data_IF_933464230207
#
_entry.id   IF_933464230207
#
_cell.length_a   1.000
_cell.length_b   1.000
_cell.length_c   1.000
_cell.angle_alpha   90.00
_cell.angle_beta   90.00
_cell.angle_gamma   90.00
#
_symmetry.space_group_name_H-M   'P 1'
#
loop_
_entity.id
_entity.type
_entity.pdbx_description
1 polymer ?
#
# COMPACT_ATOMS: atom_id res chain seq x y z
N UNK A 1 -9.10 -10.50 2.47
CA UNK A 1 -8.38 -10.11 1.12
C UNK A 1 -8.55 -11.07 -0.14
N UNK A 2 -7.78 -12.39 0.08
CA UNK A 2 -7.90 -13.80 -0.98
C UNK A 2 -9.51 -14.33 -1.55
N UNK A 3 -10.15 -14.51 -0.07
CA UNK A 3 -11.57 -15.06 -0.30
C UNK A 3 -12.13 -14.06 -1.26
N UNK A 4 -12.13 -12.93 -0.75
CA UNK A 4 -13.14 -11.79 -1.34
C UNK A 4 -12.90 -11.59 -2.96
N UNK A 5 -11.33 -11.28 -2.73
CA UNK A 5 -10.84 -11.44 -4.47
C UNK A 5 -11.50 -12.28 -5.21
N UNK A 6 -11.34 -13.90 -4.90
CA UNK A 6 -11.98 -15.06 -5.72
C UNK A 6 -13.62 -14.57 -5.49
N UNK A 7 -14.53 -14.36 -4.57
CA UNK A 7 -16.03 -14.36 -4.45
C UNK A 7 -16.63 -13.12 -5.27
N UNK A 8 -15.89 -11.64 -5.10
CA UNK A 8 -16.09 -10.43 -5.59
C UNK A 8 -15.59 -10.06 -6.32
N UNK A 9 -14.60 -10.23 -6.60
CA UNK A 9 -13.49 -9.59 -7.89
C UNK A 9 -13.80 -9.69 -9.32
N UNK A 10 -14.80 -10.32 -9.35
CA UNK A 10 -15.41 -10.20 -10.89
C UNK A 10 -14.52 -10.90 -12.06
N UNK A 11 -13.61 -10.18 -12.76
CA UNK A 11 -13.30 -10.30 -14.39
C UNK A 11 -11.59 -11.04 -13.02
N UNK A 12 -11.13 -10.74 -12.36
CA UNK A 12 -9.89 -10.88 -11.63
C UNK A 12 -10.55 -11.53 -10.35
N UNK A 13 -11.65 -12.39 -10.15
CA UNK A 13 -11.45 -13.65 -9.17
C UNK A 13 -10.86 -14.90 -10.08
N UNK A 14 -10.41 -14.88 -10.83
CA UNK A 14 -9.00 -16.17 -11.31
C UNK A 14 -7.72 -15.56 -11.43
N UNK A 15 -7.12 -14.07 -11.35
CA UNK A 15 -5.83 -13.68 -11.21
C UNK A 15 -5.07 -14.54 -10.56
N UNK A 16 -3.96 -14.57 -11.17
CA UNK A 16 -3.04 -15.36 -10.68
C UNK A 16 -2.65 -14.42 -9.42
N UNK A 17 -2.36 -15.53 -8.26
CA UNK A 17 -1.93 -13.96 -7.40
C UNK A 17 -0.26 -14.91 -6.82
N UNK A 18 0.34 -13.97 -6.52
CA UNK A 18 1.62 -13.73 -5.33
C UNK A 18 1.67 -12.92 -4.11
N UNK A 19 1.93 -14.05 -2.90
CA UNK A 19 2.14 -13.76 -1.80
C UNK A 19 3.74 -13.85 -1.28
N UNK A 20 4.02 -12.35 -0.88
CA UNK A 20 5.32 -12.05 -0.87
C UNK A 20 6.22 -12.29 0.47
N UNK A 21 6.51 -12.85 1.11
CA UNK A 21 7.48 -12.77 1.90
C UNK A 21 8.68 -11.85 1.96
N UNK A 22 9.19 -10.62 2.06
CA UNK A 22 10.16 -10.55 1.61
C UNK A 22 11.72 -10.38 2.46
N UNK A 23 10.89 -10.58 3.88
CA UNK A 23 12.24 -10.21 5.01
C UNK A 23 12.01 -11.28 5.69
N UNK A 24 13.51 -11.78 6.26
CA UNK A 24 13.19 -12.05 7.50
C UNK A 24 12.31 -12.17 9.02
N UNK A 25 11.25 -13.48 9.47
CA UNK A 25 10.56 -13.26 10.42
C UNK A 25 10.30 -14.50 10.58
N UNK A 26 9.19 -14.75 11.59
CA UNK A 26 8.33 -16.07 11.28
C UNK A 26 7.99 -16.80 10.50
N UNK A 27 7.78 -17.77 10.69
CA UNK A 27 7.46 -18.87 9.40
C UNK A 27 5.50 -18.40 9.17
N UNK A 28 4.62 -18.40 7.92
CA UNK A 28 3.75 -18.37 7.83
C UNK A 28 2.86 -19.75 8.46
N UNK A 29 1.84 -19.80 9.20
CA UNK A 29 1.46 -20.83 9.62
C UNK A 29 0.92 -22.06 8.72
N UNK A 30 1.18 -23.63 9.50
CA UNK A 30 0.47 -24.31 8.40
C UNK A 30 -0.89 -24.20 7.80
N UNK A 31 -1.64 -23.38 8.70
CA UNK A 31 -3.35 -23.00 7.93
C UNK A 31 -3.03 -21.81 7.04
N UNK A 32 -2.42 -20.83 7.35
CA UNK A 32 -2.25 -20.49 5.99
C UNK A 32 -1.67 -20.73 4.82
N UNK A 33 -0.62 -21.68 4.57
CA UNK A 33 0.32 -22.27 3.91
C UNK A 33 -1.13 -23.50 2.97
N UNK A 34 -1.52 -23.89 3.96
CA UNK A 34 -2.93 -24.80 3.11
C UNK A 34 -4.13 -24.12 2.92
N UNK A 35 -4.43 -22.88 2.96
CA UNK A 35 -5.07 -22.03 2.56
C UNK A 35 -4.86 -21.35 1.15
N UNK A 36 -3.28 -21.04 1.29
CA UNK A 36 -2.36 -20.35 -0.16
C UNK A 36 -2.66 -21.70 -1.44
N UNK A 37 -2.29 -22.63 -0.56
CA UNK A 37 -2.44 -23.89 -1.83
C UNK A 37 -4.02 -24.10 -2.54
N UNK A 38 -5.12 -24.43 -1.28
CA UNK A 38 -6.42 -24.22 -1.70
C UNK A 38 -6.84 -23.52 -2.75
N UNK A 39 -6.20 -22.12 -2.43
CA UNK A 39 -6.75 -20.72 -3.18
C UNK A 39 -5.94 -20.50 -4.52
N UNK A 40 -4.75 -21.55 -4.91
CA UNK A 40 -3.89 -21.35 -5.90
C UNK A 40 -2.82 -19.76 -6.10
N UNK A 41 -2.26 -19.42 -4.45
CA UNK A 41 -1.71 -18.73 -4.44
C UNK A 41 -0.10 -19.05 -4.20
N UNK A 42 0.88 -18.74 -5.02
CA UNK A 42 2.31 -18.44 -5.49
C UNK A 42 2.62 -17.84 -4.00
N UNK A 43 3.40 -18.84 -3.48
CA UNK A 43 4.05 -17.67 -2.16
C UNK A 43 5.42 -17.83 -2.65
N UNK A 44 6.17 -16.54 -2.58
CA UNK A 44 7.78 -16.33 -2.91
C UNK A 44 8.04 -15.78 -1.26
N UNK A 45 9.28 -16.60 -0.98
CA UNK A 45 9.66 -16.51 0.04
C UNK A 45 11.12 -15.83 -0.14
N UNK A 46 11.53 -14.52 -0.15
CA UNK A 46 12.80 -14.16 -0.13
C UNK A 46 13.08 -13.32 0.65
N UNK A 47 14.74 -13.23 0.95
CA UNK A 47 15.42 -12.54 1.83
C UNK A 47 16.28 -11.54 1.59
N UNK A 48 16.27 -10.53 0.37
CA UNK A 48 17.26 -9.93 -0.13
C UNK A 48 18.25 -9.35 1.11
N UNK A 49 19.70 -9.29 0.90
CA UNK A 49 20.76 -8.84 1.49
C UNK A 49 20.66 -7.19 1.26
N UNK A 50 19.89 -6.41 2.00
CA UNK A 50 20.19 -4.96 1.96
C UNK A 50 20.35 -4.42 3.21
N UNK A 51 20.81 -3.04 3.11
CA UNK A 51 21.67 -2.19 4.52
C UNK A 51 20.40 -1.95 5.24
N UNK A 52 19.18 -1.67 4.17
CA UNK A 52 18.12 -1.42 4.93
C UNK A 52 16.87 -2.49 5.50
N UNK A 53 17.41 -3.56 5.57
CA UNK A 53 16.79 -4.81 6.39
C UNK A 53 15.63 -4.80 7.03
N UNK A 54 16.45 -3.74 8.21
CA UNK A 54 15.40 -3.19 9.12
C UNK A 54 14.29 -2.49 8.76
N UNK A 55 13.88 -1.83 8.05
CA UNK A 55 12.86 -0.74 7.58
C UNK A 55 12.23 -1.86 6.95
N UNK A 56 10.58 -1.65 7.30
CA UNK A 56 9.17 -2.53 7.23
C UNK A 56 8.70 -1.83 5.95
N UNK A 57 9.19 -0.56 5.67
CA UNK A 57 8.05 0.03 4.61
C UNK A 57 8.64 -1.00 3.43
N UNK A 58 10.23 -1.19 3.17
CA UNK A 58 10.74 -1.46 2.13
C UNK A 58 10.40 -3.17 1.69
N UNK A 59 9.50 -3.55 2.37
CA UNK A 59 8.42 -4.94 1.74
C UNK A 59 7.96 -4.67 0.94
N UNK A 60 7.56 -3.98 0.61
CA UNK A 60 6.78 -3.86 -1.03
C UNK A 60 7.47 -3.64 -1.98
N UNK A 61 8.23 -2.39 -2.18
CA UNK A 61 8.98 -2.89 -3.42
C UNK A 61 9.89 -4.18 -3.24
N UNK A 62 10.57 -4.79 -2.39
CA UNK A 62 11.23 -5.85 -2.73
C UNK A 62 10.33 -7.19 -2.87
N UNK A 63 9.05 -7.38 -2.49
CA UNK A 63 8.14 -7.99 -2.80
C UNK A 63 7.40 -8.01 -4.18
N UNK A 64 7.60 -6.61 -4.75
CA UNK A 64 7.11 -6.07 -6.28
C UNK A 64 8.67 -7.00 -7.17
N UNK A 65 9.45 -6.57 -6.59
CA UNK A 65 10.48 -6.92 -7.51
C UNK A 65 10.67 -8.02 -7.45
N UNK A 66 10.81 -9.17 -6.64
CA UNK A 66 10.37 -10.66 -6.30
C UNK A 66 9.18 -11.44 -7.32
N UNK A 67 8.34 -10.73 -7.19
CA UNK A 67 7.15 -10.87 -7.91
C UNK A 67 6.74 -10.66 -9.16
N UNK A 68 7.35 -9.82 -9.59
CA UNK A 68 7.74 -9.27 -11.04
C UNK A 68 8.21 -10.15 -12.41
N UNK A 69 9.80 -11.24 -11.52
CA UNK A 69 10.57 -11.99 -11.97
C UNK A 69 9.50 -13.19 -12.27
N UNK A 70 8.07 -13.68 -11.76
CA UNK A 70 7.67 -14.91 -12.04
C UNK A 70 6.14 -14.63 -12.75
N UNK A 71 6.20 -13.11 -12.66
CA UNK A 71 4.73 -12.65 -13.56
C UNK A 71 4.38 -12.81 -14.77
N UNK A 72 3.90 -13.38 -15.24
CA UNK A 72 3.57 -13.40 -16.69
C UNK A 72 2.47 -12.87 -17.68
N UNK A 73 1.94 -12.09 -16.76
CA UNK A 73 0.62 -10.85 -17.17
C UNK A 73 1.08 -10.06 -17.55
N UNK A 74 0.38 -9.22 -18.70
CA UNK A 74 0.60 -7.76 -19.00
C UNK A 74 0.53 -6.74 -17.93
N UNK A 75 -0.02 -6.77 -16.91
CA UNK A 75 -0.50 -6.26 -15.59
C UNK A 75 0.38 -6.84 -14.61
N UNK A 76 0.59 -5.66 -13.37
CA UNK A 76 0.74 -6.56 -12.11
C UNK A 76 -0.20 -5.17 -11.51
N UNK A 77 -0.57 -6.08 -10.49
CA UNK A 77 -1.35 -4.94 -9.37
C UNK A 77 -1.15 -5.51 -7.75
N UNK A 78 -0.69 -4.61 -7.26
CA UNK A 78 -0.58 -4.46 -6.22
C UNK A 78 -2.23 -4.22 -5.21
N UNK A 79 -1.93 -5.24 -4.24
CA UNK A 79 -3.26 -4.99 -2.73
C UNK A 79 -2.10 -5.16 -1.49
N UNK A 80 -2.31 -4.18 -0.88
CA UNK A 80 -2.20 -4.55 0.36
C UNK A 80 -3.08 -5.30 1.58
N UNK A 81 -2.25 -6.17 2.36
CA UNK A 81 -2.64 -7.18 2.87
C UNK A 81 -3.78 -7.10 3.69
N UNK A 82 -4.37 -6.05 4.11
CA UNK A 82 -5.53 -5.51 4.75
C UNK A 82 -6.20 -4.83 4.11
N UNK A 83 -6.44 -5.26 2.60
CA UNK A 83 -7.74 -4.49 1.61
C UNK A 83 -8.44 -5.85 2.13
N UNK A 84 -10.09 -5.73 1.76
CA UNK A 84 -10.95 -6.34 1.50
C UNK A 84 -11.69 -5.62 0.04
N UNK A 85 -12.16 -7.07 -0.90
CA UNK A 85 -12.65 -6.53 -1.74
C UNK A 85 -14.43 -6.49 -1.84
N UNK A 86 -15.00 -5.77 -1.87
CA UNK A 86 -16.59 -5.55 -1.33
C UNK A 86 -16.86 -5.82 -3.16
N UNK A 87 -16.46 -5.42 -4.46
CA UNK A 87 -16.72 -5.85 -5.86
C UNK A 87 -15.81 -5.54 -6.51
N UNK A 88 -16.06 -5.86 -7.81
CA UNK A 88 -15.16 -5.95 -9.03
C UNK A 88 -14.61 -4.93 -8.83
N UNK A 89 -13.06 -4.74 -9.20
CA UNK A 89 -12.39 -3.57 -9.35
C UNK A 89 -11.81 -3.09 -10.90
N UNK A 90 -12.71 -3.20 -11.46
CA UNK A 90 -12.71 -2.90 -12.86
C UNK A 90 -11.95 -1.67 -13.60
N UNK A 91 -11.61 -0.57 -13.22
CA UNK A 91 -10.87 0.88 -13.49
C UNK A 91 -9.09 -0.30 -13.13
N UNK A 92 -8.97 -0.86 -12.57
CA UNK A 92 -7.59 -1.63 -12.47
C UNK A 92 -7.01 -1.93 -13.76
N UNK A 93 -7.75 -2.05 -14.59
CA UNK A 93 -7.18 -2.23 -15.95
C UNK A 93 -7.21 -1.33 -17.03
N UNK A 94 -6.44 -1.08 -17.36
CA UNK A 94 -5.62 0.25 -18.01
C UNK A 94 -6.31 0.38 -19.53
N UNK A 95 -6.78 1.50 -19.75
CA UNK A 95 -7.50 1.70 -20.93
C UNK A 95 -6.05 2.27 -22.19
N UNK A 96 -6.02 2.81 -23.28
CA UNK A 96 -5.31 2.69 -24.37
C UNK A 96 -4.10 3.81 -24.25
N UNK A 97 -3.22 3.37 -23.99
CA UNK A 97 -1.80 4.58 -23.36
C UNK A 97 -2.22 4.68 -22.07
N UNK A 98 -2.88 4.24 -21.28
CA UNK A 98 -2.30 4.16 -19.87
C UNK A 98 -1.16 2.90 -19.24
N UNK A 99 -0.17 3.42 -18.55
CA UNK A 99 0.81 2.47 -17.64
C UNK A 99 0.61 2.30 -16.05
N UNK A 100 -0.10 3.24 -15.29
CA UNK A 100 -0.12 3.43 -14.27
C UNK A 100 -1.73 3.45 -14.06
N UNK A 101 -1.75 3.14 -12.65
CA UNK A 101 -3.40 3.57 -12.03
C UNK A 101 -3.26 3.09 -10.76
N UNK A 102 -3.47 4.18 -9.54
CA UNK A 102 -3.44 4.61 -8.15
C UNK A 102 -4.62 5.17 -7.54
N UNK A 103 -4.69 5.15 -6.30
CA UNK A 103 -6.21 6.24 -5.89
C UNK A 103 -4.95 7.37 -5.06
N UNK A 104 -5.46 8.80 -5.29
CA UNK A 104 -4.95 9.93 -4.39
C UNK A 104 -4.66 9.40 -3.46
N UNK A 105 -3.86 10.36 -2.68
CA UNK A 105 -3.36 10.00 -1.14
C UNK A 105 -4.12 11.26 -0.51
N UNK A 106 -4.33 11.08 0.76
CA UNK A 106 -4.94 12.21 1.55
C UNK A 106 -3.82 13.11 1.52
N UNK A 107 -4.19 14.64 1.65
CA UNK A 107 -3.12 15.74 1.89
C UNK A 107 -1.73 15.09 2.82
N UNK A 108 -1.70 15.15 3.65
CA UNK A 108 -0.69 14.28 4.82
C UNK A 108 0.39 14.97 4.19
N UNK A 109 1.50 14.11 4.15
CA UNK A 109 2.82 15.05 3.83
C UNK A 109 2.74 15.63 2.17
N UNK A 110 1.80 15.14 1.21
CA UNK A 110 1.79 16.01 0.17
C UNK A 110 1.70 17.42 0.27
N UNK A 111 2.51 18.26 -0.97
CA UNK A 111 2.35 19.20 -0.68
C UNK A 111 1.48 20.50 -1.51
N UNK A 112 0.84 21.33 -0.97
CA UNK A 112 0.15 22.28 -1.76
C UNK A 112 0.91 23.36 -2.65
N UNK A 113 1.67 23.05 -2.77
CA UNK A 113 2.89 24.46 -3.19
C UNK A 113 3.58 25.39 -2.06
N UNK A 114 3.68 25.99 -2.91
CA UNK A 114 4.96 27.05 -2.19
C UNK A 114 4.99 27.61 -0.52
N UNK A 115 3.73 27.84 -0.70
CA UNK A 115 3.65 28.24 1.06
C UNK A 115 2.93 26.87 1.71
N UNK A 116 3.30 25.94 1.45
CA UNK A 116 2.86 24.47 1.83
C UNK A 116 4.13 23.98 2.63
N UNK A 117 4.28 23.96 4.49
CA UNK A 117 5.27 23.43 4.89
C UNK A 117 6.41 22.36 4.25
N UNK A 118 5.00 21.22 3.70
CA UNK A 118 5.49 20.12 2.95
C UNK A 118 6.74 20.38 1.55
N UNK A 119 6.43 21.44 0.97
CA UNK A 119 6.82 21.81 0.11
C UNK A 119 8.43 21.80 -0.22
N UNK A 120 9.33 22.13 1.27
CA UNK A 120 10.08 22.20 0.87
C UNK A 120 10.85 20.70 0.87
N UNK A 121 10.25 19.49 1.61
CA UNK A 121 10.58 18.13 1.54
C UNK A 121 10.67 17.63 0.20
N UNK A 122 9.04 18.03 -0.75
CA UNK A 122 9.46 17.43 -2.35
C UNK A 122 9.94 18.44 -2.53
N UNK A 123 10.69 19.90 -2.90
CA UNK A 123 11.71 20.27 -3.90
C UNK A 123 12.80 19.77 -3.66
N UNK A 124 13.29 19.21 -2.20
CA UNK A 124 14.60 18.70 -1.81
C UNK A 124 14.79 17.10 -2.98
N UNK A 125 13.11 15.92 -2.36
CA UNK A 125 13.36 15.58 -3.50
C UNK A 125 13.33 15.42 -5.21
N UNK A 126 12.69 16.60 -5.43
CA UNK A 126 13.09 16.36 -6.90
C UNK A 126 14.54 17.06 -7.15
N UNK A 127 14.71 17.52 -6.62
CA UNK A 127 16.56 17.87 -6.70
C UNK A 127 17.02 16.67 -6.60
N UNK A 128 17.20 16.14 -5.90
CA UNK A 128 17.73 14.54 -5.84
C UNK A 128 17.85 13.27 -7.26
N UNK A 129 16.12 13.72 -8.02
CA UNK A 129 15.91 12.56 -8.51
C UNK A 129 16.04 13.46 -10.22
N UNK A 130 16.34 14.74 -10.44
CA UNK A 130 16.52 15.70 -11.27
C UNK A 130 15.01 16.00 -12.32
N UNK A 131 14.11 16.06 -11.66
CA UNK A 131 12.40 16.36 -11.81
C UNK A 131 12.22 17.98 -11.41
N UNK A 132 12.05 18.69 -12.72
CA UNK A 132 11.33 19.85 -12.58
C UNK A 132 10.46 19.80 -11.61
N UNK A 133 10.17 20.43 -10.85
CA UNK A 133 9.23 21.15 -10.04
C UNK A 133 7.83 21.75 -10.55
N UNK A 134 8.66 22.26 -11.95
CA UNK A 134 7.03 23.36 -12.71
C UNK A 134 6.53 22.21 -13.44
N UNK A 135 7.08 21.26 -13.96
CA UNK A 135 6.33 19.86 -14.64
C UNK A 135 5.52 18.92 -13.35
N UNK A 136 5.76 18.62 -12.29
CA UNK A 136 5.25 18.14 -11.78
C UNK A 136 3.25 18.08 -11.78
N UNK A 137 2.66 16.97 -12.30
CA UNK A 137 1.44 17.16 -11.71
C UNK A 137 0.83 17.50 -11.25
N UNK A 138 -0.57 18.15 -10.89
CA UNK A 138 -1.89 18.14 -9.64
C UNK A 138 -2.41 17.04 -9.47
N UNK A 139 -2.73 16.86 -8.48
CA UNK A 139 -3.88 15.99 -7.98
C UNK A 139 -4.95 16.60 -7.06
N UNK A 140 -6.31 16.12 -7.11
CA UNK A 140 -6.87 16.79 -5.96
C UNK A 140 -7.41 14.95 -5.26
N UNK A 141 -6.84 15.06 -3.75
CA UNK A 141 -7.57 14.09 -3.27
C UNK A 141 -8.81 14.44 -2.57
N UNK A 142 -8.88 13.35 -2.71
CA UNK A 142 -10.13 12.65 -2.41
C UNK A 142 -11.11 12.73 -1.56
N UNK A 143 -10.48 12.61 0.07
CA UNK A 143 -11.29 13.00 0.85
C UNK A 143 -11.32 14.57 1.32
N UNK A 144 -10.02 15.25 1.57
CA UNK A 144 -9.95 16.77 1.96
C UNK A 144 -10.34 17.45 0.77
N UNK A 145 -10.43 16.97 -0.90
CA UNK A 145 -10.69 18.03 -1.71
C UNK A 145 -9.57 19.33 -2.25
N UNK A 146 -7.88 18.73 -1.58
CA UNK A 146 -6.78 19.64 -1.49
C UNK A 146 -6.63 19.71 -2.85
N UNK A 147 -5.62 20.18 -3.43
CA UNK A 147 -5.11 20.22 -4.92
C UNK A 147 -3.45 20.24 -3.99
N UNK A 148 -2.84 19.12 -4.60
CA UNK A 148 -1.59 18.87 -4.22
C UNK A 148 -0.37 18.01 -5.59
N UNK A 149 0.72 18.85 -5.34
CA UNK A 149 1.47 17.89 -6.05
C UNK A 149 1.24 16.11 -6.25
N UNK A 150 1.11 15.79 -7.03
CA UNK A 150 1.06 14.02 -7.46
C UNK A 150 1.65 13.32 -6.41
N UNK A 151 0.53 12.68 -5.74
CA UNK A 151 1.16 11.86 -4.54
C UNK A 151 0.05 10.64 -4.29
N UNK A 152 0.49 9.34 -4.94
CA UNK A 152 -1.02 8.56 -4.43
C UNK A 152 -0.57 7.99 -2.96
N UNK A 153 -1.75 7.10 -2.51
CA UNK A 153 -2.06 6.11 -1.95
C UNK A 153 -0.96 4.75 -2.32
N UNK A 154 -0.37 4.02 -1.55
CA UNK A 154 0.38 2.68 -2.48
C UNK A 154 -0.10 1.73 -1.60
N UNK A 155 -1.52 1.58 -1.33
CA UNK A 155 -2.27 0.61 -0.99
C UNK A 155 -2.62 -0.23 -1.96
N UNK A 156 -3.33 0.01 -3.08
CA UNK A 156 -3.85 -0.36 -4.40
C UNK A 156 -3.28 0.70 -5.22
N UNK A 157 -2.34 -0.16 -6.70
CA UNK A 157 -2.01 0.27 -7.72
C UNK A 157 -1.74 -0.52 -8.93
N UNK A 158 -1.83 -0.34 -9.86
CA UNK A 158 -1.34 -0.96 -11.13
C UNK A 158 -0.43 -0.82 -12.19
N UNK A 159 0.29 -1.33 -12.48
CA UNK A 159 1.68 -0.69 -13.51
C UNK A 159 1.34 -1.81 -14.61
N UNK A 160 1.86 -1.54 -15.84
CA UNK A 160 2.85 -2.95 -16.88
C UNK A 160 3.59 -2.55 -16.38
N UNK A 161 3.44 -4.55 -16.42
CA UNK A 161 4.83 -5.25 -16.41
C UNK A 161 5.90 -5.00 -17.40
N UNK A 162 5.74 -4.75 -18.74
CA UNK A 162 6.91 -4.30 -19.35
C UNK A 162 7.56 -3.20 -18.88
N UNK A 163 7.11 -2.18 -18.23
CA UNK A 163 7.93 -0.94 -17.96
C UNK A 163 8.87 -1.11 -16.90
N UNK A 164 9.12 -2.42 -16.27
CA UNK A 164 10.07 -2.91 -15.54
C UNK A 164 9.98 -2.06 -14.23
N UNK A 165 8.82 -1.48 -13.25
CA UNK A 165 8.04 -0.18 -12.43
C UNK A 165 9.21 -0.46 -11.17
N UNK A 166 8.61 -1.70 -10.99
CA UNK A 166 9.21 -2.62 -9.29
C UNK A 166 10.90 -2.25 -8.80
N UNK A 167 11.45 -2.67 -10.23
CA UNK A 167 13.10 -2.32 -9.97
C UNK A 167 13.29 -0.84 -9.89
N UNK A 168 12.78 0.41 -10.54
CA UNK A 168 13.73 1.50 -10.67
C UNK A 168 12.53 2.25 -8.91
N UNK A 169 11.54 1.41 -8.90
CA UNK A 169 10.45 1.80 -7.23
C UNK A 169 11.45 1.80 -6.57
N UNK A 170 12.35 0.29 -6.14
CA UNK A 170 13.26 -0.21 -5.14
C UNK A 170 14.11 0.64 -5.21
N UNK A 171 15.24 0.82 -6.14
CA UNK A 171 16.25 2.09 -6.18
C UNK A 171 15.68 3.33 -5.88
N UNK A 172 14.87 3.86 -6.16
CA UNK A 172 14.28 5.30 -5.61
C UNK A 172 14.28 5.47 -4.27
N UNK A 173 13.28 4.06 -3.74
CA UNK A 173 13.75 3.50 -2.21
C UNK A 173 14.63 4.36 -1.37
N UNK A 174 15.82 3.37 -2.15
CA UNK A 174 16.92 3.27 -1.81
C UNK A 174 17.66 4.48 -1.94
N UNK A 175 17.63 5.36 -3.03
CA UNK A 175 17.94 6.82 -3.38
C UNK A 175 17.59 7.78 -2.47
N UNK A 176 16.45 7.63 -1.69
CA UNK A 176 15.89 8.34 -0.92
C UNK A 176 16.52 7.89 1.02
N UNK A 177 16.87 6.70 0.84
CA UNK A 177 17.49 6.75 2.33
C UNK A 177 19.17 6.43 2.34
N UNK A 178 19.26 6.22 0.93
CA UNK A 178 20.97 7.26 1.06
C UNK A 178 21.23 9.07 0.85
N UNK A 179 19.90 9.41 0.71
CA UNK A 179 19.72 10.84 1.28
C UNK A 179 20.36 10.92 2.66
N UNK A 180 19.86 10.34 3.01
CA UNK A 180 19.72 10.59 4.88
C UNK A 180 18.39 11.70 4.84
N UNK A 181 17.16 12.49 4.21
CA UNK A 181 16.48 12.70 4.52
C UNK A 181 14.89 12.32 5.40
N UNK A 182 14.39 13.08 5.94
CA UNK A 182 13.21 12.77 6.61
C UNK A 182 12.02 14.05 6.57
N UNK A 183 11.12 13.54 6.55
CA UNK A 183 9.93 14.43 6.82
C UNK A 183 9.59 15.12 7.98
N UNK A 184 9.51 16.06 8.55
CA UNK A 184 9.07 17.12 9.97
C UNK A 184 8.15 16.72 10.60
N UNK A 185 7.47 15.90 10.05
CA UNK A 185 5.59 15.57 10.42
C UNK A 185 5.57 13.54 10.63
N UNK A 186 5.95 13.30 9.39
CA UNK A 186 6.02 11.60 9.23
C UNK A 186 7.45 11.15 9.25
N UNK A 187 8.69 11.73 10.00
CA UNK A 187 9.58 11.17 9.51
C UNK A 187 10.51 10.49 8.27
N UNK A 188 10.36 9.19 8.00
CA UNK A 188 10.02 8.25 7.22
C UNK A 188 9.52 7.15 6.56
N UNK A 189 8.22 7.70 7.48
CA UNK A 189 7.02 6.55 7.44
C UNK A 189 6.77 6.52 5.93
N UNK A 190 6.40 7.63 5.34
CA UNK A 190 5.94 7.47 3.90
C UNK A 190 6.42 7.59 2.78
N UNK A 191 7.81 7.55 3.20
CA UNK A 191 9.08 7.54 1.98
C UNK A 191 8.74 6.51 0.77
N UNK A 192 8.11 5.32 1.26
CA UNK A 192 7.77 4.31 0.44
C UNK A 192 6.86 4.54 -0.85
N UNK A 193 5.75 5.36 -0.29
CA UNK A 193 4.79 5.53 -0.78
C UNK A 193 5.28 7.04 -1.67
N UNK A 194 5.87 7.60 -1.15
CA UNK A 194 6.91 9.11 -1.89
C UNK A 194 8.02 7.94 -3.12
N UNK A 195 8.37 7.42 -3.02
CA UNK A 195 9.46 6.69 -3.82
C UNK A 195 8.59 5.93 -5.10
N UNK A 196 7.22 5.68 -4.84
CA UNK A 196 5.99 5.09 -5.94
C UNK A 196 6.06 5.87 -7.01
N UNK A 197 5.79 7.66 -6.85
CA UNK A 197 5.34 8.71 -7.55
C UNK A 197 6.95 9.02 -8.15
N UNK A 198 7.80 9.11 -7.28
CA UNK A 198 9.02 9.84 -8.11
C UNK A 198 9.36 8.69 -8.79
N UNK A 199 9.17 7.46 -9.06
CA UNK A 199 9.80 6.56 -9.35
C UNK A 199 8.95 6.49 -11.06
N UNK A 200 7.73 6.49 -10.63
CA UNK A 200 6.23 7.04 -11.94
C UNK A 200 6.62 8.16 -13.02
N UNK A 201 7.31 9.40 -11.79
CA UNK A 201 7.54 10.51 -12.91
C UNK A 201 8.81 10.08 -13.33
N UNK A 202 9.51 9.71 -12.84
CA UNK A 202 11.02 9.47 -13.23
C UNK A 202 10.96 8.52 -14.96
N UNK A 203 10.03 7.65 -15.22
CA UNK A 203 9.51 6.99 -16.11
C UNK A 203 8.73 7.82 -16.74
N UNK A 204 8.57 8.97 -16.57
CA UNK A 204 6.84 9.47 -17.64
C UNK A 204 5.78 8.86 -17.83
N UNK A 205 5.53 7.98 -16.77
CA UNK A 205 4.71 7.02 -17.01
C UNK A 205 3.64 7.71 -17.08
N UNK A 206 2.08 7.19 -18.39
CA UNK A 206 0.71 7.68 -18.74
C UNK A 206 -0.03 6.82 -17.31
N UNK A 207 -0.52 8.04 -16.44
CA UNK A 207 -1.30 7.75 -15.02
C UNK A 207 -2.83 8.22 -15.16
N UNK A 208 -3.49 7.61 -14.59
CA UNK A 208 -5.08 7.87 -14.21
C UNK A 208 -5.06 7.52 -12.70
N UNK A 209 -5.75 8.84 -11.97
CA UNK A 209 -6.37 8.37 -10.74
C UNK A 209 -7.31 7.35 -10.28
N UNK A 210 -7.43 6.83 -9.36
CA UNK A 210 -8.70 5.66 -9.43
C UNK A 210 -9.50 6.77 -8.15
N UNK A 211 -10.83 6.30 -8.18
CA UNK A 211 -11.87 7.06 -7.61
C UNK A 211 -11.53 6.62 -6.30
N UNK A 212 -11.99 7.20 -5.39
CA UNK A 212 -11.55 6.74 -3.75
C UNK A 212 -12.15 5.62 -3.33
N UNK A 213 -12.90 4.97 -4.26
CA UNK A 213 -13.88 3.38 -3.79
C UNK A 213 -13.22 2.50 -4.21
N UNK A 214 -12.05 2.89 -4.51
CA UNK A 214 -10.95 1.54 -5.01
C UNK A 214 -9.43 1.49 -3.89
N UNK A 215 -9.94 2.36 -3.27
CA UNK A 215 -8.95 2.53 -1.70
C UNK A 215 -9.09 2.91 -0.73
N UNK A 216 -10.83 2.83 -0.62
CA UNK A 216 -11.52 3.56 0.78
C UNK A 216 -10.65 2.86 2.03
N UNK A 217 -10.28 4.03 2.67
CA UNK A 217 -9.31 3.41 4.32
C UNK A 217 -10.73 4.11 5.46
N UNK A 218 -10.92 2.54 5.94
CA UNK A 218 -11.96 2.81 6.58
C UNK A 218 -10.92 1.66 8.19
N UNK A 219 -10.90 2.84 9.28
CA UNK A 219 -10.76 2.63 10.36
C UNK A 219 -11.13 3.36 11.80
N UNK A 220 -10.75 3.47 13.24
CA UNK A 220 -11.00 3.04 14.29
C UNK A 220 -10.91 5.10 14.27
N UNK A 221 -9.72 5.66 13.71
CA UNK A 221 -9.60 6.95 14.15
C UNK A 221 -9.96 7.54 12.68
N UNK A 222 -10.30 7.00 11.73
CA UNK A 222 -10.97 7.73 10.42
C UNK A 222 -12.38 7.84 10.56
N UNK A 223 -12.70 6.86 11.32
CA UNK A 223 -14.29 6.48 10.98
C UNK A 223 -15.26 7.70 11.62
N UNK A 224 -14.92 8.42 12.64
CA UNK A 224 -15.73 9.27 13.22
C UNK A 224 -15.87 10.76 11.92
N UNK A 225 -15.06 11.00 11.43
CA UNK A 225 -14.21 12.50 10.31
C UNK A 225 -14.96 11.95 9.22
N UNK A 226 -14.61 10.73 8.62
CA UNK A 226 -14.57 10.96 7.29
C UNK A 226 -15.16 9.68 7.02
N UNK A 227 -16.34 8.36 7.62
CA UNK A 227 -16.97 8.01 7.36
C UNK A 227 -18.14 8.71 6.11
N UNK A 228 -18.11 8.19 5.25
CA UNK A 228 -19.45 8.60 4.64
C UNK A 228 -19.77 7.05 3.53
N UNK A 229 -21.29 6.89 4.21
CA UNK A 229 -22.32 5.65 3.57
C UNK A 229 -22.71 5.55 2.37
N UNK A 230 -22.78 6.54 1.39
CA UNK A 230 -22.79 6.51 -0.03
C UNK A 230 -21.83 6.48 -0.68
N UNK A 231 -20.20 6.87 -0.14
CA UNK A 231 -19.56 6.77 -1.11
C UNK A 231 -18.94 5.02 -0.66
N UNK A 232 -19.12 4.83 0.67
CA UNK A 232 -19.04 3.38 1.19
C UNK A 232 -19.72 2.33 0.46
N UNK A 233 -21.08 2.61 0.16
CA UNK A 233 -21.71 1.55 -1.22
C UNK A 233 -21.11 2.15 -2.26
N UNK A 234 -20.81 2.74 -2.67
CA UNK A 234 -19.77 2.71 -3.90
C UNK A 234 -18.60 2.46 -3.64
N UNK A 235 -18.01 1.59 -2.76
CA UNK A 235 -16.45 0.78 -2.86
C UNK A 235 -16.51 -0.25 -2.87
N UNK A 236 -15.21 -0.49 -3.99
CA UNK A 236 -15.08 -1.52 -4.62
C UNK A 236 -14.10 -2.60 -3.79
N UNK A 237 -12.89 -1.57 -3.07
CA UNK A 237 -11.95 -1.90 -2.37
C UNK A 237 -11.88 -1.07 -1.18
N UNK A 238 -11.99 -1.51 0.16
CA UNK A 238 -12.14 -1.12 1.42
C UNK A 238 -10.73 -1.52 2.06
N UNK A 239 -9.27 -0.66 2.20
CA UNK A 239 -7.89 -0.54 2.72
C UNK A 239 -8.99 -0.33 4.37
N UNK A 240 -8.36 -1.95 5.11
CA UNK A 240 -9.38 -1.45 5.83
C UNK A 240 -9.06 -1.13 7.57
N UNK A 241 -7.11 -0.96 7.70
CA UNK A 241 -6.48 -0.57 8.43
C UNK A 241 -6.79 -1.35 9.49
N UNK A 242 -7.49 -0.91 10.91
CA UNK A 242 -7.67 -1.55 12.07
C UNK A 242 -9.27 -2.29 12.14
N UNK A 243 -10.30 -1.47 11.10
CA UNK A 243 -11.24 -2.05 11.37
C UNK A 243 -11.96 -3.73 11.43
N UNK A 244 -10.51 -4.21 10.86
CA UNK A 244 -11.46 -6.07 11.64
C UNK A 244 -10.66 -6.05 12.91
N UNK A 245 -10.28 -5.92 13.58
CA UNK A 245 -10.11 -5.90 14.90
C UNK A 245 -11.01 -6.28 15.62
N UNK A 246 -10.82 -6.47 17.02
CA UNK A 246 -11.97 -6.88 17.48
C UNK A 246 -12.78 -5.29 18.55
N UNK A 247 -11.78 -4.25 18.39
CA UNK A 247 -12.36 -3.24 19.33
C UNK A 247 -13.34 -2.39 18.04
N UNK A 248 -13.12 -2.51 16.85
CA UNK A 248 -13.91 -2.20 15.89
C UNK A 248 -14.61 -2.93 15.01
N UNK A 249 -14.62 -4.11 15.31
CA UNK A 249 -15.02 -5.52 14.45
C UNK A 249 -16.68 -4.72 14.51
N UNK A 250 -17.93 -4.55 15.26
CA UNK A 250 -19.27 -4.79 15.48
C UNK A 250 -19.51 -3.32 14.39
N UNK A 251 -18.72 -2.28 14.77
CA UNK A 251 -19.07 -0.69 13.60
C UNK A 251 -18.77 -0.83 12.00
N UNK A 252 -17.06 -2.07 12.05
CA UNK A 252 -17.23 -2.23 10.44
C UNK A 252 -18.23 -3.09 9.90
N UNK A 253 -19.06 -3.86 10.81
CA UNK A 253 -19.97 -5.30 9.92
C UNK A 253 -21.13 -4.52 9.70
N UNK A 254 -21.42 -3.49 11.01
CA UNK A 254 -23.00 -2.99 10.77
C UNK A 254 -23.05 -1.84 9.80
N UNK A 255 -21.80 -1.31 9.09
CA UNK A 255 -21.53 -0.33 7.86
C UNK A 255 -21.34 -1.57 6.59
N UNK A 256 -20.83 -2.61 6.53
CA UNK A 256 -21.48 -3.51 5.61
C UNK A 256 -22.44 -4.09 5.33
N UNK A 257 -23.08 -4.37 6.78
CA UNK A 257 -24.43 -4.75 6.43
C UNK A 257 -25.50 -3.88 5.52
N UNK A 258 -24.80 -2.80 5.82
CA UNK A 258 -25.62 -1.17 5.14
C UNK A 258 -25.56 -1.12 3.92
N UNK A 259 -24.23 -1.49 3.70
CA UNK A 259 -23.89 -0.71 2.07
C UNK A 259 -23.69 -2.15 1.20
N UNK A 260 -22.93 -3.47 2.17
CA UNK A 260 -22.58 -4.42 0.89
C UNK A 260 -23.28 -5.78 1.91
N UNK A 261 -24.92 -6.07 2.04
CA UNK A 261 -24.76 -7.11 2.94
C UNK A 261 -24.47 -8.76 2.45
N UNK A 262 -24.37 -8.86 1.09
CA UNK A 262 -23.98 -10.15 1.30
C UNK A 262 -22.06 -10.77 1.44
N UNK A 263 -21.60 -9.22 1.18
CA UNK A 263 -19.90 -9.21 2.33
C UNK A 263 -20.23 -9.32 3.28
N UNK A 264 -20.99 -8.85 4.30
CA UNK A 264 -21.32 -8.84 5.53
C UNK A 264 -21.88 -9.86 6.34
N UNK A 265 -22.69 -10.86 5.42
CA UNK A 265 -23.47 -12.25 5.98
C UNK A 265 -22.19 -13.06 5.88
N UNK A 266 -21.30 -12.88 4.40
CA UNK A 266 -19.65 -13.76 4.89
C UNK A 266 -18.73 -13.37 5.46
N UNK A 267 -18.25 -11.95 6.24
CA UNK A 267 -17.37 -11.68 6.87
C UNK A 267 -17.86 -11.95 8.35
N UNK A 268 -19.01 -12.05 8.63
CA UNK A 268 -19.57 -12.20 10.33
C UNK A 268 -18.78 -13.19 11.02
N UNK A 269 -19.68 -14.85 10.26
CA UNK A 269 -19.05 -16.15 10.56
C UNK A 269 -17.58 -16.35 11.02
N UNK A 270 -16.61 -15.43 9.85
CA UNK A 270 -15.49 -15.44 10.30
C UNK A 270 -14.80 -14.71 11.49
N UNK A 271 -16.01 -13.86 12.01
CA UNK A 271 -15.28 -13.34 13.28
C UNK A 271 -14.00 -12.07 13.22
N UNK A 272 -14.02 -11.40 13.92
CA UNK A 272 -12.93 -10.37 14.28
C UNK A 272 -11.42 -11.01 13.75
N UNK A 273 -10.19 -10.42 13.32
CA UNK A 273 -8.62 -11.04 13.45
C UNK A 273 -8.70 -11.03 14.75
N UNK A 274 -7.66 -12.45 14.85
CA UNK A 274 -7.34 -13.00 15.99
C UNK A 274 -5.24 -12.85 15.87
N UNK A 275 -4.62 -12.69 16.80
CA UNK A 275 -2.95 -13.10 17.15
C UNK A 275 -3.38 -14.43 17.15
N UNK A 276 -2.93 -15.49 16.45
CA UNK A 276 -3.18 -16.65 17.21
C UNK A 276 -1.41 -16.74 16.54
N UNK A 277 -0.73 -16.14 16.53
CA UNK A 277 1.06 -16.41 16.38
C UNK A 277 1.53 -17.28 17.64
N UNK A 278 2.39 -18.66 17.99
CA UNK A 278 3.07 -19.24 18.84
C UNK A 278 3.62 -18.31 19.88
N UNK A 279 3.95 -18.40 21.21
CA UNK A 279 3.93 -17.24 22.12
C UNK A 279 5.39 -17.75 21.70
N UNK A 280 6.81 -18.40 21.25
CA UNK A 280 7.70 -18.43 20.56
C UNK A 280 8.10 -17.25 19.40
N UNK A 281 6.78 -17.43 18.53
CA UNK A 281 6.74 -16.81 17.74
C UNK A 281 6.51 -14.99 17.33
N UNK A 282 5.85 -14.94 18.88
CA UNK A 282 5.47 -13.81 19.60
C UNK A 282 6.45 -13.24 20.00
N UNK A 283 7.36 -13.94 20.72
CA UNK A 283 8.94 -13.54 21.37
C UNK A 283 9.87 -13.22 20.21
N UNK A 284 9.77 -13.98 19.59
CA UNK A 284 11.09 -13.90 18.24
C UNK A 284 10.56 -12.23 17.27
N UNK A 285 9.38 -12.23 16.94
CA UNK A 285 9.04 -11.33 16.76
C UNK A 285 9.18 -9.69 17.16
N UNK A 286 8.64 -9.82 18.74
CA UNK A 286 9.50 -8.71 19.65
C UNK A 286 10.54 -8.00 19.82
N UNK A 287 11.86 -9.44 19.55
CA UNK A 287 13.15 -9.08 19.83
C UNK A 287 13.26 -8.78 18.28
N UNK A 288 12.82 -9.08 17.32
CA UNK A 288 13.20 -8.53 15.72
C UNK A 288 12.83 -7.11 15.69
N UNK A 289 11.60 -6.81 16.16
CA UNK A 289 10.98 -5.09 16.19
C UNK A 289 11.90 -4.18 17.09
N UNK A 290 12.42 -4.75 18.46
CA UNK A 290 13.31 -4.06 19.10
C UNK A 290 14.82 -3.89 18.51
N UNK A 291 15.01 -4.41 18.17
CA UNK A 291 16.09 -4.93 17.24
C UNK A 291 16.44 -3.69 15.93
N UNK A 292 15.34 -4.21 15.30
CA UNK A 292 15.14 -3.19 14.08
C UNK A 292 14.46 -1.34 14.38
N UNK A 293 14.15 -1.65 15.36
CA UNK A 293 13.99 -0.23 15.98
C UNK A 293 14.61 0.59 16.25
N UNK A 294 15.66 -0.20 16.84
CA UNK A 294 17.08 0.25 17.12
C UNK A 294 18.19 0.97 15.57
N UNK A 295 17.85 0.32 15.07
CA UNK A 295 18.25 0.91 13.61
C UNK A 295 17.55 1.70 12.80
N UNK A 296 16.02 2.06 13.09
CA UNK A 296 15.34 2.86 12.78
C UNK A 296 15.90 3.86 13.20
N UNK A 297 15.67 3.91 14.80
CA UNK A 297 16.30 5.12 15.64
C UNK A 297 17.43 5.94 15.14
N UNK A 298 18.47 5.01 14.86
CA UNK A 298 19.98 5.42 14.97
C UNK A 298 20.17 6.27 13.35
N UNK A 299 18.91 5.54 12.26
CA UNK A 299 18.94 6.01 11.23
C UNK A 299 18.32 7.56 11.16
N UNK A 300 17.12 7.46 11.56
CA UNK A 300 16.21 8.72 11.93
C UNK A 300 17.16 9.54 12.66
N UNK A 301 17.97 9.58 13.59
CA UNK A 301 18.79 10.47 13.92
C UNK A 301 19.69 11.17 13.05
N UNK A 302 20.34 10.31 12.41
CA UNK A 302 21.40 11.13 11.24
C UNK A 302 20.51 12.07 10.21
N UNK A 303 19.14 11.68 10.02
CA UNK A 303 18.78 12.07 8.98
C UNK A 303 18.28 13.43 8.78
N UNK A 304 18.74 14.51 7.95
CA UNK A 304 18.32 16.32 7.49
C UNK A 304 16.85 15.73 7.58
N UNK A 305 16.12 16.64 8.78
CA UNK A 305 14.95 16.46 9.12
C UNK A 305 14.11 17.81 7.64
N UNK A 306 13.21 17.79 6.78
CA UNK A 306 13.33 18.82 6.16
C UNK A 306 11.62 19.05 6.18
#
# INVERSE_FOLDING_TARGET
MIESLRKWGGKFADAPIYAVTPRFGPPLSQHTKNTFARLNVNHIRCNPRTNYSWLGFLNKPLALVAAEECITSESVCWLDSDVLILGEPEELIFKEGEDFVACASDKNIGSAGLEDPQDKFWKELYTIFDLNIENIPWIVTEREKKNIRIYWNSGVFAYRRSLGLAKDYLQVCFDILNAEIANHESSIFFHEQVALVLAMLKRDLKWRALPYSYNYGMGSKTHSQWYSEEQFKATKIVHYHDAMWPWFWETFVDCLDQAHPPVAQWLKPLGPLKNEAPIQWRATSKLLKEVRSRQLNNYTKACRVL
#
